data_IF_290651589645
#
_entry.id   IF_290651589645
#
_cell.length_a   1.000
_cell.length_b   1.000
_cell.length_c   1.000
_cell.angle_alpha   90.00
_cell.angle_beta   90.00
_cell.angle_gamma   90.00
#
_symmetry.space_group_name_H-M   'P 1'
#
loop_
_entity.id
_entity.type
_entity.pdbx_description
1 polymer ?
#
# COMPACT_ATOMS: atom_id res chain seq x y z
N UNK A 1 -40.18 -13.25 4.05
CA UNK A 1 -38.89 -13.25 3.63
C UNK A 1 -38.32 -13.97 2.73
N UNK A 2 -38.38 -13.93 1.61
CA UNK A 2 -38.15 -15.32 0.54
C UNK A 2 -36.41 -15.20 0.38
N UNK A 3 -35.75 -16.68 0.28
CA UNK A 3 -34.59 -16.80 0.18
C UNK A 3 -34.24 -16.49 -1.39
N UNK A 4 -34.50 -15.61 -2.13
CA UNK A 4 -33.98 -14.83 -3.14
C UNK A 4 -33.49 -13.69 -3.12
N UNK A 5 -33.70 -13.16 -1.92
CA UNK A 5 -33.08 -11.33 -1.91
C UNK A 5 -32.00 -11.28 -0.73
N UNK A 6 -31.66 -12.39 -0.09
CA UNK A 6 -30.12 -12.97 0.53
C UNK A 6 -29.34 -13.28 -0.71
N UNK A 7 -29.44 -13.84 -2.09
CA UNK A 7 -28.63 -14.89 -3.31
C UNK A 7 -28.35 -13.49 -3.84
N UNK A 8 -29.06 -12.33 -3.72
CA UNK A 8 -29.22 -11.28 -4.95
C UNK A 8 -27.95 -9.92 -4.70
N UNK A 9 -27.39 -9.85 -3.75
CA UNK A 9 -26.37 -9.18 -3.16
C UNK A 9 -25.37 -9.28 -3.06
N UNK A 10 -24.29 -10.08 -3.32
CA UNK A 10 -23.21 -10.36 -2.94
C UNK A 10 -22.14 -9.38 -3.64
N UNK A 11 -21.12 -8.44 -2.44
CA UNK A 11 -20.05 -7.89 -3.02
C UNK A 11 -19.59 -7.84 -4.09
N UNK A 12 -19.32 -8.32 -4.91
CA UNK A 12 -18.78 -8.35 -5.94
C UNK A 12 -20.28 -8.12 -7.16
N UNK A 13 -21.25 -8.36 -7.09
CA UNK A 13 -22.35 -8.45 -7.61
C UNK A 13 -23.01 -7.06 -7.85
N UNK A 14 -23.04 -6.67 -6.57
CA UNK A 14 -22.90 -4.92 -5.87
C UNK A 14 -22.01 -3.63 -6.40
N UNK A 15 -20.87 -4.49 -6.59
CA UNK A 15 -19.70 -3.66 -7.48
C UNK A 15 -19.52 -3.41 -8.81
N UNK A 16 -20.08 -4.30 -9.50
CA UNK A 16 -20.22 -4.62 -10.93
C UNK A 16 -21.22 -3.50 -11.31
N UNK A 17 -22.21 -3.83 -10.71
CA UNK A 17 -23.76 -2.95 -10.88
C UNK A 17 -23.43 -1.28 -10.36
N UNK A 18 -22.77 -0.97 -9.38
CA UNK A 18 -22.13 0.25 -9.16
C UNK A 18 -21.41 0.94 -9.89
N UNK A 19 -20.19 -0.06 -10.64
CA UNK A 19 -19.52 0.57 -11.99
C UNK A 19 -19.95 0.81 -13.29
N UNK A 20 -21.46 0.09 -13.12
CA UNK A 20 -22.77 0.64 -14.78
C UNK A 20 -23.11 1.87 -14.52
N UNK A 21 -23.72 1.70 -13.31
CA UNK A 21 -24.50 3.01 -12.75
C UNK A 21 -24.70 3.14 -10.93
N UNK A 22 -23.78 4.45 -10.83
CA UNK A 22 -23.20 4.65 -9.59
C UNK A 22 -24.54 5.38 -8.87
N UNK A 23 -25.36 5.97 -9.95
CA UNK A 23 -26.28 7.25 -8.78
C UNK A 23 -27.49 6.16 -8.74
N UNK A 24 -28.11 5.22 -9.38
CA UNK A 24 -28.79 3.82 -8.98
C UNK A 24 -28.79 3.15 -7.48
N UNK A 25 -27.60 2.96 -7.66
CA UNK A 25 -26.84 2.48 -6.30
C UNK A 25 -26.15 3.24 -5.10
N UNK A 26 -26.54 4.20 -4.96
CA UNK A 26 -25.89 4.91 -4.19
C UNK A 26 -26.58 4.70 -2.69
N UNK A 27 -27.74 4.58 -2.57
CA UNK A 27 -28.29 4.01 -0.96
C UNK A 27 -27.91 2.57 -0.73
N UNK A 28 -27.71 1.65 -1.75
CA UNK A 28 -26.91 0.18 -1.37
C UNK A 28 -25.24 0.41 -0.71
N UNK A 29 -24.86 1.13 -1.43
CA UNK A 29 -23.91 1.72 -1.37
C UNK A 29 -23.12 2.31 0.29
N UNK A 30 -23.74 2.91 0.32
CA UNK A 30 -24.10 4.03 1.82
C UNK A 30 -24.33 3.04 2.84
N UNK A 31 -25.26 2.19 2.76
CA UNK A 31 -25.36 0.89 3.85
C UNK A 31 -24.38 0.17 4.03
N UNK A 32 -23.85 -0.16 3.01
CA UNK A 32 -22.42 -1.07 2.92
C UNK A 32 -21.35 -0.27 3.58
N UNK A 33 -21.26 0.93 3.41
CA UNK A 33 -20.16 1.47 3.66
C UNK A 33 -20.32 1.93 5.23
N UNK A 34 -21.70 2.46 5.46
CA UNK A 34 -22.03 2.35 7.40
C UNK A 34 -21.40 1.03 7.89
N UNK A 35 -21.87 -0.50 7.24
CA UNK A 35 -21.24 -1.64 7.97
C UNK A 35 -19.71 -1.49 8.01
N UNK A 36 -18.79 -1.28 6.82
CA UNK A 36 -17.89 -1.00 6.67
C UNK A 36 -16.99 -0.22 7.79
N UNK A 37 -17.52 0.96 8.28
CA UNK A 37 -17.27 1.95 9.13
C UNK A 37 -17.55 1.21 10.35
N UNK A 38 -18.52 0.54 10.85
CA UNK A 38 -18.94 -0.40 12.13
C UNK A 38 -17.52 -1.01 12.34
N UNK A 39 -17.70 -2.05 11.13
CA UNK A 39 -16.58 -2.92 11.61
C UNK A 39 -15.12 -2.28 11.09
N UNK A 40 -14.85 -1.57 11.13
CA UNK A 40 -13.46 -0.66 10.85
C UNK A 40 -13.50 -0.10 12.71
N UNK A 41 -14.13 0.34 12.94
CA UNK A 41 -13.94 0.95 14.41
C UNK A 41 -13.39 0.04 15.33
N UNK A 42 -14.51 -0.97 15.05
CA UNK A 42 -14.23 -2.54 15.75
C UNK A 42 -12.87 -3.23 15.74
N UNK A 43 -12.53 -3.07 14.81
CA UNK A 43 -10.82 -2.92 13.84
C UNK A 43 -10.09 -2.69 14.98
N UNK A 44 -10.36 -1.20 14.70
CA UNK A 44 -9.24 -0.21 15.94
C UNK A 44 -8.84 -0.77 17.26
N UNK A 45 -10.53 -1.08 18.13
CA UNK A 45 -10.12 -1.53 19.09
C UNK A 45 -9.96 -3.18 19.62
N UNK A 46 -9.81 -3.68 18.11
CA UNK A 46 -9.34 -5.33 18.56
C UNK A 46 -8.57 -5.36 17.62
N UNK A 47 -7.26 -4.95 17.23
CA UNK A 47 -6.63 -4.92 16.33
C UNK A 47 -6.04 -6.18 15.35
N UNK A 48 -5.98 -7.00 16.34
CA UNK A 48 -5.59 -8.65 16.13
C UNK A 48 -6.34 -9.68 15.80
N UNK A 49 -7.44 -9.36 15.46
CA UNK A 49 -8.73 -9.96 15.16
C UNK A 49 -8.69 -10.43 13.75
N UNK A 50 -8.67 -11.74 13.18
CA UNK A 50 -8.93 -11.63 11.66
C UNK A 50 -10.72 -11.72 11.39
N UNK A 51 -10.78 -11.05 10.35
CA UNK A 51 -12.75 -10.82 9.98
C UNK A 51 -12.59 -11.18 8.86
N UNK A 52 -12.91 -11.91 8.09
CA UNK A 52 -12.52 -11.74 6.78
C UNK A 52 -14.07 -11.01 5.78
N UNK A 53 -15.29 -11.00 6.57
CA UNK A 53 -15.96 -9.75 6.49
C UNK A 53 -15.51 -8.04 6.18
N UNK A 54 -14.50 -8.20 7.02
CA UNK A 54 -14.14 -7.17 6.91
C UNK A 54 -12.96 -6.44 5.95
N UNK A 55 -12.45 -7.71 5.69
CA UNK A 55 -11.03 -7.76 4.10
C UNK A 55 -12.25 -7.61 3.44
N UNK A 56 -13.30 -8.11 3.41
CA UNK A 56 -14.17 -8.39 1.88
C UNK A 56 -14.87 -6.29 1.50
N UNK A 57 -15.17 -5.93 2.89
CA UNK A 57 -15.99 -4.44 2.66
C UNK A 57 -14.78 -3.24 2.61
N UNK A 58 -13.88 -3.85 2.62
CA UNK A 58 -12.28 -3.06 2.56
C UNK A 58 -12.19 -3.45 0.86
N UNK A 59 -11.59 -4.46 0.13
CA UNK A 59 -11.83 -4.43 -0.78
C UNK A 59 -12.70 -4.28 -2.18
N UNK A 60 -13.78 -4.43 -1.34
CA UNK A 60 -15.20 -3.44 -2.12
C UNK A 60 -15.55 -2.13 -2.23
N UNK A 61 -14.92 -1.46 -0.73
CA UNK A 61 -15.19 -0.18 -0.92
C UNK A 61 -14.08 0.98 -1.58
N UNK A 62 -13.18 0.08 -1.56
CA UNK A 62 -11.77 0.54 -2.61
C UNK A 62 -11.85 0.10 -3.73
N UNK A 63 -12.39 -0.65 -4.02
CA UNK A 63 -12.82 -0.55 -5.92
C UNK A 63 -14.15 0.04 -6.12
N UNK A 64 -14.57 0.76 -5.11
CA UNK A 64 -16.13 1.86 -6.19
C UNK A 64 -15.50 3.28 -5.60
N UNK A 65 -14.66 3.39 -4.67
CA UNK A 65 -14.52 4.40 -3.68
C UNK A 65 -14.30 5.78 -5.08
N UNK A 66 -13.67 5.58 -6.33
CA UNK A 66 -13.97 6.61 -7.05
C UNK A 66 -14.94 6.80 -7.71
N UNK A 67 -15.99 6.07 -7.32
CA UNK A 67 -17.72 6.30 -7.98
C UNK A 67 -18.40 7.13 -6.88
N UNK A 68 -17.53 7.00 -6.02
CA UNK A 68 -18.44 8.01 -4.75
C UNK A 68 -17.34 9.02 -4.38
N UNK A 69 -16.51 10.01 -4.97
CA UNK A 69 -15.54 10.55 -4.04
C UNK A 69 -15.79 11.42 -3.13
N UNK A 70 -16.93 12.45 -2.87
CA UNK A 70 -17.39 12.88 -1.36
C UNK A 70 -17.81 11.92 -0.20
N UNK A 71 -18.44 10.58 -0.73
CA UNK A 71 -18.87 9.86 0.22
C UNK A 71 -17.31 8.81 1.02
N UNK A 72 -16.37 9.11 0.05
CA UNK A 72 -15.49 7.58 0.83
C UNK A 72 -14.15 9.08 0.69
N UNK A 73 -14.54 10.23 1.01
CA UNK A 73 -13.73 11.47 1.39
C UNK A 73 -12.62 10.87 2.76
N UNK A 74 -11.83 10.92 2.64
CA UNK A 74 -10.87 10.76 3.87
C UNK A 74 -10.45 8.84 4.30
N UNK A 75 -11.09 8.51 3.14
CA UNK A 75 -10.96 7.11 3.45
C UNK A 75 -9.49 6.15 3.42
N UNK A 76 -8.82 7.16 2.52
CA UNK A 76 -7.75 6.54 2.08
C UNK A 76 -6.61 6.99 3.27
N UNK A 77 -7.26 8.47 3.99
CA UNK A 77 -6.19 8.74 5.58
C UNK A 77 -6.65 7.65 6.28
N UNK A 78 -8.04 6.85 6.55
CA UNK A 78 -7.95 6.16 7.87
C UNK A 78 -7.33 4.66 7.68
N UNK A 79 -6.99 4.06 6.39
CA UNK A 79 -5.75 3.09 6.45
C UNK A 79 -5.28 3.58 7.02
N UNK A 80 -3.89 4.49 6.31
CA UNK A 80 -3.04 5.10 6.13
C UNK A 80 -2.65 5.25 8.07
N UNK A 81 -3.53 5.77 8.90
CA UNK A 81 -3.82 6.19 10.04
C UNK A 81 -4.12 4.80 11.03
N UNK A 82 -4.78 3.76 10.37
CA UNK A 82 -4.66 2.50 11.21
C UNK A 82 -3.14 1.52 10.76
N UNK A 83 -2.68 1.83 9.57
CA UNK A 83 -1.46 1.17 9.41
C UNK A 83 -0.47 1.83 10.25
N UNK A 84 -0.59 3.32 10.70
CA UNK A 84 0.44 3.68 10.95
C UNK A 84 0.53 3.37 13.15
N UNK A 85 -0.54 3.19 13.02
CA UNK A 85 -1.06 2.87 14.59
C UNK A 85 -0.42 1.44 15.12
N UNK A 86 -1.12 0.74 14.27
CA UNK A 86 -1.44 -0.72 14.53
C UNK A 86 -0.72 -1.62 13.72
N UNK A 87 0.34 -0.96 12.72
CA UNK A 87 0.98 -1.78 12.04
C UNK A 87 1.53 -3.54 12.59
N UNK A 88 2.09 -3.45 13.89
CA UNK A 88 2.91 -4.72 14.42
C UNK A 88 1.65 -6.06 14.59
N UNK A 89 0.38 -4.72 15.18
CA UNK A 89 -0.37 -5.61 16.17
C UNK A 89 -1.62 -6.42 15.10
N UNK A 90 -1.54 -5.66 14.04
CA UNK A 90 -2.69 -5.85 13.02
C UNK A 90 -2.20 -7.61 12.27
N UNK A 91 -3.74 -8.55 12.34
CA UNK A 91 -3.94 -9.58 11.64
C UNK A 91 -3.16 -9.73 10.29
N UNK A 92 -2.36 -10.15 9.66
CA UNK A 92 -1.34 -10.49 8.67
C UNK A 92 -2.11 -10.05 7.14
N UNK A 93 -3.17 -10.70 6.77
CA UNK A 93 -4.23 -10.58 6.10
C UNK A 93 -4.94 -9.33 6.24
N UNK A 94 -5.06 -9.11 7.20
CA UNK A 94 -5.83 -7.85 7.04
C UNK A 94 -4.74 -6.61 6.66
N UNK A 95 -3.91 -6.45 7.31
CA UNK A 95 -2.67 -5.74 7.03
C UNK A 95 -2.63 -5.73 5.24
N UNK A 96 -2.46 -6.94 4.93
CA UNK A 96 -2.45 -6.93 2.70
C UNK A 96 -3.47 -6.67 2.82
N UNK A 97 -4.67 -6.55 2.98
CA UNK A 97 -6.15 -6.16 2.28
C UNK A 97 -6.18 -4.74 2.61
N UNK A 98 -5.18 -3.98 2.99
CA UNK A 98 -5.15 -2.76 3.71
C UNK A 98 -4.40 -2.18 2.33
N UNK A 99 -3.03 -2.54 2.29
CA UNK A 99 -2.13 -2.15 1.41
C UNK A 99 -2.28 -2.13 0.28
N UNK A 100 -3.48 -3.37 -0.16
CA UNK A 100 -3.86 -3.75 -1.53
C UNK A 100 -4.69 -2.77 -2.13
N UNK A 101 -5.48 -2.08 -1.06
CA UNK A 101 -6.82 -1.34 -0.74
C UNK A 101 -6.07 0.59 -1.67
N UNK A 102 -5.09 0.53 0.00
CA UNK A 102 -4.00 1.93 -0.81
C UNK A 102 -3.58 2.16 -2.10
N UNK A 103 -3.00 0.68 -2.45
CA UNK A 103 -1.93 0.65 -3.55
C UNK A 103 -2.99 0.92 -4.89
N UNK A 104 -4.49 0.46 -5.20
CA UNK A 104 -5.52 0.68 -5.91
C UNK A 104 -6.05 1.88 -5.69
N UNK A 105 -6.05 2.43 -4.58
CA UNK A 105 -6.27 4.48 -4.39
C UNK A 105 -5.42 4.84 -5.29
N UNK A 106 -3.83 4.91 -4.64
CA UNK A 106 -2.99 5.27 -5.95
C UNK A 106 -2.64 5.15 -6.97
N UNK A 107 -2.58 3.67 -7.41
CA UNK A 107 -3.18 3.85 -9.07
C UNK A 107 -3.88 4.57 -9.71
N UNK A 108 -5.32 5.07 -9.29
CA UNK A 108 -6.34 6.00 -9.29
C UNK A 108 -6.20 7.26 -9.01
N UNK A 109 -4.87 7.92 -8.69
CA UNK A 109 -4.66 8.91 -7.98
C UNK A 109 -5.04 9.90 -6.84
N UNK A 110 -5.87 8.85 -6.41
CA UNK A 110 -6.39 9.45 -5.13
C UNK A 110 -5.37 9.34 -3.69
N UNK A 111 -4.11 9.08 -3.80
CA UNK A 111 -3.05 9.33 -2.83
C UNK A 111 -1.69 9.55 -3.76
N UNK A 112 -0.97 10.18 -2.87
CA UNK A 112 0.25 10.60 -3.17
C UNK A 112 0.99 10.13 -3.32
N UNK A 113 2.21 9.81 -4.04
CA UNK A 113 3.46 8.78 -4.02
C UNK A 113 4.19 9.06 -2.69
N UNK A 114 4.77 10.24 -2.21
CA UNK A 114 5.99 10.17 -1.53
C UNK A 114 4.77 9.75 0.10
N UNK A 115 3.53 10.38 -0.11
CA UNK A 115 3.04 10.00 1.19
C UNK A 115 2.91 8.34 1.88
N UNK A 116 2.52 7.75 0.32
CA UNK A 116 2.38 6.25 0.12
C UNK A 116 3.41 5.62 0.64
N UNK A 117 4.63 6.11 -0.27
CA UNK A 117 6.49 5.45 -0.02
C UNK A 117 6.70 5.83 1.26
N UNK A 118 6.48 6.87 1.63
CA UNK A 118 7.11 7.10 3.07
C UNK A 118 6.22 5.95 4.40
N UNK A 119 4.76 5.95 4.25
CA UNK A 119 4.32 5.22 5.77
C UNK A 119 4.77 3.65 4.69
N UNK A 120 5.00 3.02 3.82
CA UNK A 120 5.30 2.11 3.38
C UNK A 120 6.74 1.14 3.75
N UNK A 121 7.94 2.37 3.58
CA UNK A 121 9.07 2.49 4.21
C UNK A 121 9.22 2.66 5.78
N UNK A 122 8.55 3.34 6.49
CA UNK A 122 8.70 3.75 7.85
C UNK A 122 8.15 2.94 9.03
N UNK A 123 7.16 1.96 8.27
CA UNK A 123 6.28 1.20 9.31
C UNK A 123 5.97 0.16 8.74
N UNK A 124 6.13 -0.52 7.28
CA UNK A 124 5.39 -1.63 6.84
C UNK A 124 7.21 -2.55 6.55
N UNK A 125 8.29 -2.14 5.98
CA UNK A 125 9.26 -2.86 5.89
C UNK A 125 9.79 -3.95 6.82
N UNK A 126 9.40 -3.18 8.17
CA UNK A 126 9.70 -3.97 9.23
C UNK A 126 8.78 -5.23 9.83
N UNK A 127 7.54 -5.45 9.19
CA UNK A 127 7.00 -6.59 9.30
C UNK A 127 7.24 -7.77 8.78
N UNK A 128 7.34 -8.78 9.64
CA UNK A 128 7.58 -10.26 9.13
C UNK A 128 7.15 -11.23 7.91
N UNK A 129 5.89 -10.23 7.22
CA UNK A 129 5.52 -10.83 6.22
C UNK A 129 5.94 -10.79 4.99
N UNK A 130 6.31 -11.82 4.25
CA UNK A 130 7.20 -12.16 3.07
C UNK A 130 6.15 -11.87 2.16
N UNK A 131 4.93 -11.78 1.92
CA UNK A 131 4.47 -12.05 0.54
C UNK A 131 3.41 -10.27 0.70
N UNK A 132 3.69 -9.45 1.62
CA UNK A 132 2.98 -8.25 1.85
C UNK A 132 4.55 -7.40 1.56
N UNK A 133 6.04 -8.09 1.95
CA UNK A 133 6.84 -7.62 1.62
C UNK A 133 7.12 -7.30 0.10
N UNK A 134 7.32 -8.24 -0.92
CA UNK A 134 6.86 -8.28 -2.49
C UNK A 134 5.76 -7.61 -2.93
N UNK A 135 4.44 -7.04 -2.40
CA UNK A 135 4.12 -6.84 -2.64
C UNK A 135 3.97 -5.04 -2.34
N UNK A 136 4.85 -4.72 -1.53
CA UNK A 136 5.07 -3.89 -1.42
C UNK A 136 6.04 -3.53 -2.20
N UNK A 137 7.33 -3.97 -2.45
CA UNK A 137 8.44 -3.78 -3.12
C UNK A 137 8.22 -3.31 -4.75
N UNK A 138 6.82 -4.40 -5.04
CA UNK A 138 7.15 -4.15 -6.12
C UNK A 138 6.18 -3.56 -6.55
N UNK A 139 4.85 -2.49 -6.01
CA UNK A 139 4.41 -1.70 -6.12
C UNK A 139 5.52 -0.49 -6.45
N UNK A 140 6.56 -0.31 -5.80
CA UNK A 140 6.99 1.29 -5.57
C UNK A 140 7.94 1.05 -6.73
N UNK A 141 8.28 0.07 -7.15
CA UNK A 141 9.30 0.09 -8.31
C UNK A 141 8.54 0.28 -9.99
N UNK A 142 6.98 -0.50 -9.99
CA UNK A 142 6.54 -0.41 -10.75
C UNK A 142 5.89 1.48 -10.59
N UNK A 143 5.54 1.96 -9.72
CA UNK A 143 4.79 3.33 -9.24
C UNK A 143 5.83 4.86 -9.77
N UNK A 144 7.75 4.55 -9.23
CA UNK A 144 8.20 5.30 -9.39
C UNK A 144 8.55 4.94 -11.33
N UNK A 145 8.58 3.58 -11.49
CA UNK A 145 8.90 4.13 -13.00
C UNK A 145 7.22 4.56 -13.59
N UNK A 146 6.30 4.27 -13.29
CA UNK A 146 5.46 5.51 -14.01
C UNK A 146 5.90 6.91 -13.78
N UNK A 147 6.04 7.56 -12.47
CA UNK A 147 6.39 8.59 -12.46
C UNK A 147 7.38 9.22 -13.66
N UNK A 148 8.41 7.92 -13.72
CA UNK A 148 9.40 8.64 -14.69
C UNK A 148 9.29 8.66 -16.29
N UNK A 149 8.14 8.32 -16.40
CA UNK A 149 7.70 7.69 -17.81
C UNK A 149 7.91 8.59 -18.73
N UNK A 150 7.36 9.63 -18.78
CA UNK A 150 7.07 11.05 -19.59
C UNK A 150 8.42 11.64 -19.27
N UNK A 151 8.59 12.05 -18.11
CA UNK A 151 9.92 12.70 -17.92
C UNK A 151 10.35 12.53 -16.47
N UNK A 152 11.64 12.59 -16.29
CA UNK A 152 12.18 12.69 -14.60
C UNK A 152 12.12 13.41 -13.99
N UNK A 153 11.04 12.93 -12.87
CA UNK A 153 10.69 13.71 -11.67
C UNK A 153 11.69 13.85 -10.63
N UNK A 154 12.52 14.66 -10.99
CA UNK A 154 13.85 15.23 -9.95
C UNK A 154 13.73 15.52 -8.68
N UNK A 155 12.37 16.03 -8.33
CA UNK A 155 11.81 16.28 -6.86
C UNK A 155 11.72 14.65 -5.99
N UNK A 156 10.52 13.99 -6.64
CA UNK A 156 9.98 12.78 -6.30
C UNK A 156 11.40 11.82 -5.76
N UNK A 157 12.43 11.49 -6.97
CA UNK A 157 13.30 10.78 -7.08
C UNK A 157 14.00 11.28 -5.74
N UNK A 158 14.60 12.62 -5.65
CA UNK A 158 15.30 12.96 -4.61
C UNK A 158 15.03 12.90 -3.07
N UNK A 159 13.59 12.95 -2.99
CA UNK A 159 12.91 12.58 -1.98
C UNK A 159 13.06 11.07 -1.81
N UNK A 160 12.57 10.09 -2.37
CA UNK A 160 12.54 8.69 -2.29
C UNK A 160 14.44 8.26 -2.12
N UNK A 161 15.12 8.98 -2.73
CA UNK A 161 16.31 8.54 -2.67
C UNK A 161 17.00 8.69 -0.88
N UNK A 162 16.25 10.24 -0.81
CA UNK A 162 17.13 10.20 0.61
C UNK A 162 16.45 9.63 1.88
N UNK A 163 14.77 9.08 1.70
CA UNK A 163 14.19 7.86 2.23
C UNK A 163 14.90 6.44 2.68
N UNK A 164 15.71 6.27 1.30
CA UNK A 164 16.13 4.83 0.73
C UNK A 164 17.54 5.07 1.80
N UNK A 165 18.35 6.45 1.72
CA UNK A 165 19.71 6.56 2.19
C UNK A 165 19.11 6.41 3.82
N UNK A 166 18.38 6.67 4.34
CA UNK A 166 18.23 7.04 6.25
C UNK A 166 17.75 5.29 6.55
N UNK A 167 16.78 4.67 5.44
CA UNK A 167 16.31 3.09 5.58
C UNK A 167 17.88 2.19 5.56
N UNK A 168 19.00 2.41 4.93
CA UNK A 168 20.09 1.65 4.52
C UNK A 168 20.99 2.25 5.80
N UNK A 169 20.71 3.10 6.75
CA UNK A 169 21.59 3.24 7.75
C UNK A 169 21.07 2.51 9.16
N UNK A 170 20.08 2.04 9.11
CA UNK A 170 19.51 1.72 10.12
C UNK A 170 19.56 0.04 10.38
N UNK A 171 19.54 -0.48 11.32
CA UNK A 171 19.85 -1.41 12.11
C UNK A 171 19.40 -2.49 11.71
N UNK A 172 17.70 -2.74 11.09
CA UNK A 172 16.89 -3.91 10.23
C UNK A 172 17.52 -3.94 9.00
N UNK A 173 18.07 -5.36 8.99
CA UNK A 173 18.77 -6.07 8.08
C UNK A 173 17.40 -6.25 6.74
N UNK A 174 16.50 -6.83 7.30
CA UNK A 174 15.02 -6.86 6.30
C UNK A 174 15.06 -5.52 5.42
N UNK A 175 14.95 -4.47 6.55
CA UNK A 175 14.27 -3.22 5.51
C UNK A 175 15.51 -2.46 4.36
N UNK A 176 16.78 -2.53 5.52
CA UNK A 176 18.19 -2.16 4.62
C UNK A 176 18.26 -3.39 3.05
N UNK A 177 17.77 -4.43 3.33
CA UNK A 177 17.98 -5.90 2.15
C UNK A 177 17.28 -4.71 1.38
N UNK A 178 15.79 -4.99 1.59
CA UNK A 178 14.79 -4.44 0.69
C UNK A 178 14.99 -3.17 0.17
N UNK A 179 14.81 -2.21 0.52
CA UNK A 179 16.20 -0.52 0.17
C UNK A 179 16.71 -1.00 -0.71
N UNK A 180 17.88 -1.39 -0.58
CA UNK A 180 18.94 -1.49 -1.58
C UNK A 180 18.43 -2.36 -2.96
N UNK A 181 17.42 -3.87 -2.57
CA UNK A 181 16.96 -4.39 -3.76
C UNK A 181 16.17 -3.78 -4.57
N UNK A 182 15.46 -2.37 -3.97
CA UNK A 182 14.44 -1.82 -4.99
C UNK A 182 15.61 -0.66 -5.65
N UNK A 183 16.85 -0.24 -4.88
CA UNK A 183 17.60 0.70 -5.80
C UNK A 183 18.49 0.50 -6.58
N UNK A 184 18.51 -1.04 -6.74
CA UNK A 184 19.32 -1.72 -7.54
C UNK A 184 18.48 -2.06 -8.45
N UNK A 185 17.07 -2.39 -8.62
CA UNK A 185 15.99 -2.76 -9.85
C UNK A 185 16.10 -1.32 -10.12
N UNK A 186 16.26 -0.24 -9.33
CA UNK A 186 15.53 1.07 -10.04
C UNK A 186 17.32 1.81 -10.94
N UNK A 187 18.16 1.45 -10.78
CA UNK A 187 19.18 1.45 -11.06
C UNK A 187 19.36 0.82 -12.48
N UNK A 188 19.13 -0.54 -12.34
CA UNK A 188 19.06 -1.47 -13.78
C UNK A 188 17.98 -1.19 -14.59
N UNK A 189 17.35 -0.29 -14.21
CA UNK A 189 15.96 0.43 -15.02
C UNK A 189 16.50 1.49 -15.81
N UNK A 190 17.89 1.95 -15.66
CA UNK A 190 18.18 3.25 -15.59
C UNK A 190 17.31 4.50 -15.37
N UNK A 191 16.27 4.29 -14.40
CA UNK A 191 15.07 5.20 -13.53
C UNK A 191 16.55 6.10 -12.89
N UNK A 192 17.37 5.39 -12.05
CA UNK A 192 17.93 6.69 -10.50
C UNK A 192 19.46 5.75 -11.39
N UNK A 193 19.80 5.91 -12.38
CA UNK A 193 20.97 5.90 -12.52
C UNK A 193 22.24 7.11 -12.37
N UNK A 194 22.30 7.94 -11.12
CA UNK A 194 22.93 9.10 -10.55
C UNK A 194 24.02 8.06 -10.07
N UNK A 195 24.82 9.22 -9.80
CA UNK A 195 25.98 8.89 -9.07
C UNK A 195 25.73 8.73 -7.17
N UNK A 196 24.61 9.76 -6.65
CA UNK A 196 24.76 9.19 -5.74
C UNK A 196 23.46 8.13 -5.32
N UNK A 197 23.01 7.45 -6.30
CA UNK A 197 22.40 5.71 -6.03
C UNK A 197 23.55 5.15 -6.44
N UNK A 198 24.42 5.56 -7.12
CA UNK A 198 25.64 4.50 -7.50
C UNK A 198 25.96 4.43 -6.24
N UNK A 199 26.71 5.51 -5.34
CA UNK A 199 27.30 5.58 -4.33
C UNK A 199 26.63 5.00 -3.26
N UNK A 200 25.52 5.16 -2.79
CA UNK A 200 24.40 4.40 -2.03
C UNK A 200 24.99 3.14 -1.88
N UNK A 201 24.66 2.14 -3.20
CA UNK A 201 24.62 1.27 -3.52
C UNK A 201 26.09 0.54 -3.06
N UNK A 202 27.12 1.05 -3.70
CA UNK A 202 28.33 0.90 -3.49
C UNK A 202 28.89 0.88 -1.81
N UNK A 203 28.16 2.12 -1.15
CA UNK A 203 28.49 1.74 0.60
C UNK A 203 27.79 0.48 1.38
N UNK A 204 26.65 -0.08 0.82
CA UNK A 204 26.36 -0.75 1.29
C UNK A 204 27.00 -2.52 1.02
N UNK A 205 28.05 -2.36 0.59
CA UNK A 205 28.99 -3.27 0.04
C UNK A 205 29.29 -3.26 1.22
N UNK A 206 30.03 -2.64 2.29
CA UNK A 206 30.61 -2.75 3.48
C UNK A 206 29.88 -2.44 4.65
N UNK A 207 28.07 -3.05 4.03
CA UNK A 207 27.70 -3.63 5.59
C UNK A 207 28.25 -4.35 6.41
N UNK A 208 28.08 -4.33 7.79
CA UNK A 208 27.72 -5.52 9.05
C UNK A 208 27.15 -6.07 8.67
N UNK A 209 26.18 -6.20 7.81
CA UNK A 209 24.85 -7.17 7.76
C UNK A 209 25.61 -8.03 6.56
N UNK A 210 26.17 -9.13 7.06
CA UNK A 210 26.31 -10.08 5.44
C UNK A 210 25.39 -10.30 4.23
N UNK A 211 24.23 -10.31 4.70
CA UNK A 211 23.06 -10.52 3.88
C UNK A 211 22.94 -9.13 2.82
N UNK A 212 23.41 -8.25 3.91
CA UNK A 212 23.42 -7.03 3.03
C UNK A 212 24.14 -6.45 1.86
N UNK A 213 25.55 -7.35 2.61
CA UNK A 213 27.02 -6.99 2.05
C UNK A 213 26.77 -8.15 0.61
N UNK A 214 26.12 -9.38 0.79
CA UNK A 214 26.26 -10.28 -0.71
C UNK A 214 24.97 -9.63 -1.11
N UNK A 215 24.07 -9.21 -0.91
CA UNK A 215 23.15 -8.71 -2.28
C UNK A 215 23.58 -7.19 -2.78
N UNK A 216 24.86 -6.03 -2.20
CA UNK A 216 25.34 -5.68 -2.88
C UNK A 216 26.09 -6.06 -3.83
N UNK A 217 27.30 -7.01 -3.65
CA UNK A 217 28.14 -7.48 -4.71
C UNK A 217 27.68 -8.12 -5.99
#
# INVERSE_FOLDING_TARGET
MSANDRLTRSLPHLQNLIKRDSDAYREDFKLQYLHFESQFMELTAKPDTWNKSLAENISFVSQVAHCYPEECKGLSQMFIDVLRLYSTLLNNDIRLVIVRALILMRNRGLIDCIQLCELFFLRLLQCQDRLLRVTIQTHIINDIKKQNEKHKNNKLNSTLQNFMCTIIKESNAIAVKMALDIMVSLYRKNIWNDAKTANIIASTCFSKITKVQVAAL
#
